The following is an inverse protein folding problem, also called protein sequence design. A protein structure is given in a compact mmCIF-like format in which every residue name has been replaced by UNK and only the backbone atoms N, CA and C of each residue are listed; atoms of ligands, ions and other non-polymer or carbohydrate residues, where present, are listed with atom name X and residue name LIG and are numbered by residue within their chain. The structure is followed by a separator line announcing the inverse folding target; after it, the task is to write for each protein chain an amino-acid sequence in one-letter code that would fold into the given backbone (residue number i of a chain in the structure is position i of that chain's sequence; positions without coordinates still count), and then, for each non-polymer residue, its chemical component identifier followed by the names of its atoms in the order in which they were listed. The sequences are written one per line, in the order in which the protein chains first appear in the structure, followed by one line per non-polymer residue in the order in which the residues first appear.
data_IF_679812511401
#
_entry.id   IF_679812511401
#
_cell.length_a   1.000
_cell.length_b   1.000
_cell.length_c   1.000
_cell.angle_alpha   90.00
_cell.angle_beta   90.00
_cell.angle_gamma   90.00
#
_symmetry.space_group_name_H-M   'P 1'
#
loop_
_entity.id
_entity.type
_entity.pdbx_description
1 polymer ?
#
# COMPACT_ATOMS: atom_id res chain seq x y z
N UNK A 1 23.49 -45.01 53.74
CA UNK A 1 23.52 -43.35 53.62
C UNK A 1 23.38 -43.36 51.80
N UNK A 2 22.61 -42.84 51.17
CA UNK A 2 22.66 -42.81 49.50
C UNK A 2 22.64 -41.36 49.52
N UNK A 3 23.55 -40.62 48.76
CA UNK A 3 23.31 -39.23 48.27
C UNK A 3 22.93 -39.76 47.02
N UNK A 4 21.22 -39.28 46.68
CA UNK A 4 21.15 -39.27 45.03
C UNK A 4 21.26 -37.54 45.06
N UNK A 5 22.03 -37.39 43.86
CA UNK A 5 22.61 -35.82 42.99
C UNK A 5 21.48 -35.89 42.03
N UNK A 6 20.18 -35.25 42.52
CA UNK A 6 19.88 -34.72 40.71
C UNK A 6 20.80 -33.83 40.10
N UNK A 7 21.16 -33.98 39.06
CA UNK A 7 21.54 -33.01 37.94
C UNK A 7 20.59 -32.23 37.42
N UNK A 8 19.90 -31.00 36.96
CA UNK A 8 18.84 -30.59 37.09
C UNK A 8 19.51 -29.53 35.63
N UNK A 9 19.71 -30.61 34.36
CA UNK A 9 20.53 -30.06 32.78
C UNK A 9 19.50 -28.84 32.25
N UNK A 10 20.10 -27.59 32.93
CA UNK A 10 19.07 -26.33 31.88
C UNK A 10 19.50 -26.64 30.39
N UNK A 11 18.52 -27.07 29.69
CA UNK A 11 18.67 -26.96 28.28
C UNK A 11 18.02 -25.52 28.14
N UNK A 12 18.70 -24.60 27.30
CA UNK A 12 18.26 -23.07 27.21
C UNK A 12 18.16 -23.43 25.32
N UNK A 13 17.11 -23.82 25.36
CA UNK A 13 16.07 -23.44 24.13
C UNK A 13 16.87 -21.99 23.26
N UNK A 14 17.91 -21.80 22.53
CA UNK A 14 17.70 -20.95 22.30
C UNK A 14 16.47 -20.66 21.21
N UNK A 15 15.50 -19.63 21.20
CA UNK A 15 13.97 -19.58 20.15
C UNK A 15 14.81 -18.30 19.58
N UNK A 16 15.01 -19.10 17.88
CA UNK A 16 14.95 -17.88 17.09
C UNK A 16 14.73 -17.00 17.50
N UNK A 17 14.72 -15.97 16.97
CA UNK A 17 14.36 -14.65 16.90
C UNK A 17 14.14 -14.35 15.51
N UNK A 18 12.57 -14.56 15.12
CA UNK A 18 11.82 -14.25 14.36
C UNK A 18 12.68 -12.94 13.67
N UNK A 19 13.24 -12.85 12.26
CA UNK A 19 13.53 -11.83 11.66
C UNK A 19 12.52 -11.37 10.96
N UNK A 20 12.48 -10.01 10.98
CA UNK A 20 11.17 -8.97 10.12
C UNK A 20 11.05 -9.43 9.34
N UNK A 21 9.62 -10.00 8.78
CA UNK A 21 9.34 -10.76 7.21
C UNK A 21 9.04 -9.53 6.56
N UNK A 22 8.64 -8.08 6.86
CA UNK A 22 8.34 -7.02 6.41
C UNK A 22 8.97 -5.51 6.78
N UNK A 23 10.13 -4.78 6.22
CA UNK A 23 10.20 -3.49 6.07
C UNK A 23 8.82 -2.51 5.96
N UNK A 24 8.98 -1.13 7.26
CA UNK A 24 7.78 -0.71 7.12
C UNK A 24 8.71 1.08 6.82
N UNK A 25 8.85 1.37 5.65
CA UNK A 25 9.88 3.07 5.67
C UNK A 25 8.85 4.31 5.86
N UNK A 26 9.02 4.63 6.67
CA UNK A 26 8.05 5.75 6.98
C UNK A 26 8.38 6.94 7.28
N UNK A 27 7.57 8.26 7.45
CA UNK A 27 7.93 9.62 8.48
C UNK A 27 6.56 8.97 9.51
N UNK A 28 5.19 8.70 9.02
CA UNK A 28 4.06 9.01 9.79
C UNK A 28 3.89 7.72 10.81
N UNK A 29 4.80 7.33 11.74
CA UNK A 29 4.49 6.38 12.69
C UNK A 29 3.11 5.77 13.01
N UNK A 30 2.64 6.88 13.95
CA UNK A 30 0.98 6.11 14.20
C UNK A 30 -0.03 4.93 13.20
N UNK A 31 0.12 5.92 12.09
CA UNK A 31 -0.79 5.16 10.41
C UNK A 31 -0.03 3.50 10.64
N UNK A 32 1.33 3.67 10.37
CA UNK A 32 2.36 2.23 10.49
C UNK A 32 1.99 1.49 11.34
N UNK A 33 2.39 1.93 12.53
CA UNK A 33 2.13 1.11 14.05
C UNK A 33 0.63 0.63 13.82
N UNK A 34 -0.05 1.12 13.67
CA UNK A 34 -1.50 0.69 13.45
C UNK A 34 -1.51 -0.65 12.86
N UNK A 35 -0.69 -0.47 11.30
CA UNK A 35 -0.87 -1.44 10.12
C UNK A 35 0.32 -2.63 10.74
N UNK A 36 0.91 -2.10 11.85
CA UNK A 36 2.25 -3.47 11.94
C UNK A 36 1.49 -4.34 13.04
N UNK A 37 0.92 -3.66 13.76
CA UNK A 37 0.00 -4.37 14.46
C UNK A 37 -0.93 -5.41 14.18
N UNK A 38 -2.16 -4.85 13.28
CA UNK A 38 -2.98 -5.76 12.69
C UNK A 38 -2.14 -6.81 11.63
N UNK A 39 -0.49 -6.87 10.90
CA UNK A 39 -0.13 -7.27 10.02
C UNK A 39 0.04 -8.61 11.04
N UNK A 40 0.55 -8.29 12.39
CA UNK A 40 1.10 -9.11 13.31
C UNK A 40 -0.19 -10.01 13.69
N UNK A 41 -1.17 -9.56 14.30
CA UNK A 41 -2.84 -10.01 14.75
C UNK A 41 -2.72 -11.21 13.47
N UNK A 42 -3.54 -10.47 12.68
CA UNK A 42 -4.13 -10.86 11.42
C UNK A 42 -3.25 -12.14 10.51
N UNK A 43 -1.74 -11.77 10.54
CA UNK A 43 -0.95 -13.40 9.74
C UNK A 43 0.24 -13.61 10.44
N UNK A 44 0.63 -12.86 11.62
CA UNK A 44 1.74 -13.30 12.16
C UNK A 44 3.29 -13.25 12.16
N UNK A 45 2.96 -11.95 10.97
CA UNK A 45 4.00 -11.70 10.51
C UNK A 45 4.81 -10.33 11.40
N UNK A 46 5.83 -10.74 11.59
CA UNK A 46 6.70 -9.28 12.23
C UNK A 46 6.62 -8.54 10.91
N UNK A 47 7.30 -7.39 11.72
CA UNK A 47 7.51 -5.80 10.78
C UNK A 47 8.56 -5.38 11.56
N UNK A 48 9.22 -4.46 11.02
CA UNK A 48 9.87 -3.24 11.58
C UNK A 48 9.90 -2.23 10.80
N UNK A 49 8.92 -1.28 11.70
CA UNK A 49 9.15 0.52 11.48
C UNK A 49 10.56 1.19 11.44
N UNK A 50 10.62 1.86 9.94
CA UNK A 50 11.99 2.72 10.58
C UNK A 50 11.62 4.44 9.61
N UNK A 51 12.35 5.09 9.79
CA UNK A 51 12.80 6.13 9.09
C UNK A 51 13.85 5.43 7.99
N UNK A 52 13.28 7.02 6.66
CA UNK A 52 14.35 6.66 5.75
C UNK A 52 15.81 6.23 6.33
N UNK A 53 16.50 7.39 7.30
CA UNK A 53 17.75 7.52 7.31
C UNK A 53 18.03 6.53 8.46
N UNK A 54 17.51 5.29 9.01
CA UNK A 54 17.42 4.41 9.40
C UNK A 54 17.04 2.81 8.83
N UNK A 55 17.15 2.78 7.37
CA UNK A 55 16.57 1.81 6.56
C UNK A 55 18.05 1.42 6.11
N UNK A 56 18.14 -0.35 6.27
CA UNK A 56 19.43 -0.65 5.73
C UNK A 56 19.56 -1.17 4.65
N UNK A 57 20.93 -1.14 3.99
CA UNK A 57 21.40 -1.01 2.96
C UNK A 57 20.98 -2.45 2.51
N UNK A 58 20.62 -3.90 3.14
CA UNK A 58 20.48 -4.73 2.26
C UNK A 58 18.48 -4.83 2.52
N UNK A 59 17.88 -4.66 1.33
CA UNK A 59 16.66 -4.92 1.52
C UNK A 59 16.19 -6.32 1.33
N UNK A 60 16.77 -7.27 0.96
CA UNK A 60 16.79 -8.72 0.04
C UNK A 60 16.77 -9.57 1.05
N UNK A 61 16.40 -9.39 2.28
CA UNK A 61 16.35 -10.02 3.30
C UNK A 61 14.42 -9.98 3.84
N UNK A 62 13.79 -8.73 3.15
CA UNK A 62 12.32 -8.74 3.67
C UNK A 62 11.54 -8.98 2.43
N UNK A 63 10.96 -9.84 2.76
CA UNK A 63 9.52 -10.41 1.76
C UNK A 63 8.99 -9.09 1.22
N UNK A 64 8.68 -8.50 1.97
CA UNK A 64 8.13 -7.01 1.56
C UNK A 64 8.66 -5.75 2.11
N UNK A 65 8.48 -5.03 1.03
CA UNK A 65 8.85 -3.11 1.92
C UNK A 65 8.12 -2.18 1.51
N UNK A 66 7.08 -1.95 2.38
CA UNK A 66 6.40 -1.33 2.63
C UNK A 66 6.94 0.29 2.95
N UNK A 67 6.42 1.63 1.95
CA UNK A 67 6.68 2.96 2.20
C UNK A 67 5.55 3.60 2.26
N UNK A 68 5.72 4.20 3.42
CA UNK A 68 4.75 5.61 3.58
C UNK A 68 5.22 6.72 4.16
N UNK A 69 5.60 7.16 3.26
CA UNK A 69 6.87 8.51 3.16
C UNK A 69 5.88 9.75 2.57
N UNK A 70 5.44 10.54 3.87
CA UNK A 70 4.72 12.03 3.46
C UNK A 70 5.68 12.77 2.80
N UNK A 71 6.58 12.94 3.39
CA UNK A 71 7.74 14.18 3.34
C UNK A 71 8.51 13.76 2.02
N UNK A 72 10.00 14.68 1.79
CA UNK A 72 10.82 14.24 0.40
C UNK A 72 10.87 12.84 1.10
N UNK A 73 11.28 12.06 0.01
CA UNK A 73 11.84 10.64 -0.42
C UNK A 73 13.67 10.91 -0.79
N UNK A 74 14.23 10.51 0.28
CA UNK A 74 15.86 10.66 0.01
C UNK A 74 16.29 9.69 -1.38
N UNK A 75 17.42 10.61 -2.45
CA UNK A 75 17.98 9.50 -3.21
C UNK A 75 18.61 8.58 -2.86
N UNK A 76 19.08 7.96 -1.56
CA UNK A 76 19.40 6.93 -1.61
C UNK A 76 18.47 5.86 -1.15
N UNK A 77 17.26 6.15 -0.49
CA UNK A 77 16.47 5.47 -0.10
C UNK A 77 15.71 4.66 -1.17
N UNK A 78 15.13 6.12 -2.38
CA UNK A 78 14.57 5.67 -3.31
C UNK A 78 15.57 4.52 -4.14
N UNK A 79 16.66 4.74 -4.69
CA UNK A 79 17.71 4.15 -5.44
C UNK A 79 17.33 2.67 -5.00
N UNK A 80 17.90 2.44 -3.43
CA UNK A 80 17.44 1.15 -2.64
C UNK A 80 15.96 -0.03 -3.33
N UNK A 81 15.27 1.34 -3.07
CA UNK A 81 13.61 0.52 -3.17
C UNK A 81 13.62 0.18 -4.68
N UNK A 82 13.73 0.77 -5.14
CA UNK A 82 14.22 0.85 -6.79
C UNK A 82 14.65 -0.90 -7.16
N UNK A 83 16.19 -0.87 -6.79
CA UNK A 83 16.93 -2.07 -7.22
C UNK A 83 16.34 -3.37 -6.53
N UNK A 84 15.91 -2.64 -4.90
CA UNK A 84 15.06 -4.72 -4.26
C UNK A 84 14.10 -4.49 -5.24
N UNK A 85 13.19 -3.82 -5.93
CA UNK A 85 12.35 -4.13 -6.65
C UNK A 85 12.92 -4.70 -7.71
N UNK A 86 13.37 -4.05 -8.50
CA UNK A 86 14.57 -4.73 -9.95
C UNK A 86 15.21 -6.30 -9.76
N UNK A 87 15.01 -6.55 -8.17
CA UNK A 87 15.82 -7.77 -8.47
C UNK A 87 15.38 -8.86 -7.61
N UNK A 88 13.62 -8.66 -7.60
CA UNK A 88 12.64 -9.37 -7.26
C UNK A 88 12.15 -9.05 -6.17
N UNK A 89 12.07 -8.21 -5.51
CA UNK A 89 11.21 -8.06 -4.04
C UNK A 89 9.91 -7.09 -4.71
N UNK A 90 9.36 -7.07 -3.44
CA UNK A 90 8.05 -6.82 -3.50
C UNK A 90 7.50 -5.44 -2.90
N UNK A 91 7.15 -4.35 -3.37
CA UNK A 91 7.26 -3.16 -2.71
C UNK A 91 5.73 -2.85 -3.08
N UNK A 92 5.01 -2.37 -1.55
CA UNK A 92 4.33 -2.17 -1.45
C UNK A 92 3.60 -0.48 -0.89
N UNK A 93 3.88 0.37 -1.89
CA UNK A 93 3.56 2.24 -1.86
C UNK A 93 2.37 2.74 -1.36
N UNK A 94 2.37 3.44 -0.68
CA UNK A 94 0.74 3.89 -0.25
C UNK A 94 0.74 5.40 0.06
N UNK A 95 -0.82 5.56 -0.42
CA UNK A 95 -0.80 7.20 -0.58
C UNK A 95 0.05 8.17 -0.86
N UNK A 96 0.66 9.18 -0.41
CA UNK A 96 1.89 10.04 0.50
C UNK A 96 2.88 9.27 -1.39
N UNK A 97 2.90 8.04 -1.42
CA UNK A 97 3.82 7.27 -2.52
C UNK A 97 3.59 8.19 -4.01
N UNK A 98 3.02 8.59 -4.02
CA UNK A 98 2.40 9.28 -5.52
C UNK A 98 1.76 10.45 -4.72
N UNK A 99 2.66 11.74 -4.63
CA UNK A 99 2.53 13.30 -4.56
C UNK A 99 3.10 14.05 -5.52
N UNK A 100 2.70 15.25 -5.09
CA UNK A 100 3.04 15.86 -6.26
C UNK A 100 5.06 16.11 -5.97
N UNK A 101 4.67 16.49 -4.77
CA UNK A 101 6.86 16.74 -3.99
C UNK A 101 7.31 15.50 -4.54
N UNK A 102 7.14 14.42 -4.99
CA UNK A 102 7.41 12.95 -5.41
C UNK A 102 8.13 13.51 -6.84
N UNK A 103 7.63 14.45 -7.83
CA UNK A 103 8.05 14.68 -9.11
C UNK A 103 9.67 14.96 -8.92
N UNK A 104 10.24 15.31 -7.62
CA UNK A 104 11.79 16.01 -7.84
C UNK A 104 12.31 14.42 -7.42
N UNK A 105 11.99 13.58 -8.09
CA UNK A 105 12.64 12.17 -7.19
C UNK A 105 12.82 11.78 -8.86
N UNK A 106 14.45 11.28 -8.89
CA UNK A 106 14.96 11.00 -10.65
C UNK A 106 14.29 9.57 -10.71
N UNK A 107 14.10 8.74 -10.15
CA UNK A 107 13.30 7.45 -10.45
C UNK A 107 11.82 7.01 -10.70
N UNK A 108 11.29 8.04 -9.34
CA UNK A 108 10.16 7.85 -8.53
C UNK A 108 8.91 7.05 -9.54
N UNK A 109 8.75 8.13 -10.20
CA UNK A 109 7.56 8.09 -11.28
C UNK A 109 8.13 7.47 -12.49
N UNK A 110 8.62 7.62 -13.22
CA UNK A 110 9.16 6.63 -13.92
C UNK A 110 8.88 4.87 -13.31
N UNK A 111 9.82 4.49 -12.76
CA UNK A 111 10.04 3.64 -11.84
C UNK A 111 8.57 3.05 -11.12
N UNK A 112 7.45 4.00 -10.56
CA UNK A 112 6.06 3.67 -10.45
C UNK A 112 5.20 3.66 -11.77
N UNK A 113 5.38 3.98 -13.08
CA UNK A 113 4.79 4.72 -14.01
C UNK A 113 3.63 5.14 -14.15
N UNK A 114 3.43 6.04 -13.48
CA UNK A 114 2.95 7.35 -13.41
C UNK A 114 3.31 8.56 -13.31
N UNK A 115 2.16 9.36 -14.05
CA UNK A 115 2.44 10.98 -14.47
C UNK A 115 1.44 11.57 -13.42
N UNK A 116 1.62 13.07 -12.92
CA UNK A 116 1.01 13.92 -12.40
C UNK A 116 0.55 14.73 -13.44
N UNK A 117 -0.97 14.51 -14.89
CA UNK A 117 -0.78 15.82 -15.44
C UNK A 117 -0.63 17.18 -14.59
N UNK A 118 0.00 18.37 -15.82
CA UNK A 118 -0.27 20.28 -14.76
C UNK A 118 -1.96 20.84 -15.69
N UNK A 119 -2.11 21.32 -15.10
CA UNK A 119 -3.05 22.19 -15.10
C UNK A 119 -4.50 22.04 -14.14
N UNK A 120 -5.37 22.51 -14.76
CA UNK A 120 -6.53 22.57 -14.35
C UNK A 120 -7.09 21.27 -14.24
N UNK A 121 -7.87 20.97 -13.23
CA UNK A 121 -8.22 19.11 -13.08
C UNK A 121 -9.76 19.02 -13.80
N UNK A 122 -10.36 19.89 -13.89
CA UNK A 122 -11.70 20.03 -14.98
C UNK A 122 -11.16 19.48 -16.14
N UNK A 123 -10.18 20.25 -16.82
CA UNK A 123 -9.19 19.98 -18.38
C UNK A 123 -8.49 18.24 -17.86
N UNK A 124 -7.90 17.84 -16.92
CA UNK A 124 -7.25 16.43 -16.63
C UNK A 124 -5.87 16.52 -15.78
N UNK A 125 -5.50 17.78 -15.31
CA UNK A 125 -4.75 18.17 -14.77
C UNK A 125 -4.85 17.56 -13.43
N UNK A 126 -3.86 16.93 -12.47
CA UNK A 126 -3.32 16.66 -11.25
C UNK A 126 -4.22 17.80 -10.46
N UNK A 127 -5.20 17.02 -8.52
CA UNK A 127 -5.17 17.71 -7.93
C UNK A 127 -5.49 16.69 -6.82
N UNK A 128 -5.36 17.01 -5.59
CA UNK A 128 -5.59 16.45 -4.33
C UNK A 128 -6.87 17.24 -3.76
N UNK A 129 -6.98 16.43 -2.58
CA UNK A 129 -8.43 17.44 -1.85
C UNK A 129 -8.29 16.31 -0.42
N UNK A 130 -8.11 17.00 0.34
CA UNK A 130 -8.28 16.53 1.91
C UNK A 130 -9.67 17.15 2.28
N UNK A 131 -10.10 15.80 4.02
CA UNK A 131 -11.40 16.55 4.59
C UNK A 131 -12.58 15.69 3.91
N UNK A 132 -11.99 14.83 2.87
CA UNK A 132 -13.11 14.26 2.09
C UNK A 132 -13.91 13.12 2.38
N UNK A 133 -15.11 12.88 2.02
CA UNK A 133 -15.48 11.07 1.98
C UNK A 133 -15.26 10.98 0.40
N UNK A 134 -14.78 9.51 0.32
CA UNK A 134 -14.69 9.17 -0.97
C UNK A 134 -14.93 7.49 -0.30
N UNK A 135 -16.33 6.75 -1.59
CA UNK A 135 -15.67 5.02 -1.63
C UNK A 135 -15.07 4.56 -2.11
N UNK A 136 -13.95 3.78 -2.15
CA UNK A 136 -13.16 2.99 -2.28
C UNK A 136 -14.11 1.38 -2.94
N UNK A 137 -13.42 1.28 -4.31
CA UNK A 137 -14.39 0.19 -5.26
C UNK A 137 -13.86 -0.96 -5.51
N UNK A 138 -14.20 -2.08 -5.63
CA UNK A 138 -13.47 -3.31 -5.95
C UNK A 138 -13.57 -3.48 -7.65
N UNK A 139 -12.58 -2.95 -8.30
CA UNK A 139 -12.29 -3.27 -9.75
C UNK A 139 -12.08 -4.79 -10.03
N UNK A 140 -11.55 -5.53 -9.24
CA UNK A 140 -10.94 -7.16 -9.64
C UNK A 140 -11.47 -7.41 -8.02
N UNK A 141 -12.95 -8.06 -8.69
CA UNK A 141 -13.67 -8.89 -7.71
C UNK A 141 -13.23 -10.87 -7.48
N UNK A 142 -12.07 -10.71 -8.31
CA UNK A 142 -11.37 -12.27 -8.75
C UNK A 142 -9.82 -11.85 -7.60
N UNK A 143 -9.31 -11.36 -7.32
CA UNK A 143 -8.13 -11.01 -7.17
C UNK A 143 -8.06 -11.00 -5.88
N UNK A 144 -7.11 -12.16 -5.39
CA UNK A 144 -6.69 -12.13 -4.27
C UNK A 144 -6.35 -11.17 -3.09
N UNK A 145 -5.70 -10.04 -3.90
CA UNK A 145 -5.93 -8.56 -2.92
C UNK A 145 -7.18 -8.27 -2.40
N UNK A 146 -8.26 -8.01 -3.43
CA UNK A 146 -9.16 -7.79 -2.97
C UNK A 146 -10.44 -8.33 -2.21
N UNK A 147 -9.81 -10.03 -2.62
CA UNK A 147 -11.14 -10.69 -2.26
C UNK A 147 -10.84 -11.47 -0.63
N UNK A 148 -9.43 -11.67 -0.50
CA UNK A 148 -9.25 -12.73 0.27
C UNK A 148 -9.43 -12.23 1.74
N UNK A 149 -10.69 -12.60 2.71
CA UNK A 149 -10.48 -12.09 4.19
C UNK A 149 -11.43 -10.46 3.83
N UNK A 150 -11.41 -10.22 2.75
CA UNK A 150 -12.25 -8.55 2.64
C UNK A 150 -13.68 -8.84 2.81
N UNK A 151 -14.05 -7.45 3.73
CA UNK A 151 -15.39 -7.92 3.76
C UNK A 151 -15.74 -6.11 4.09
N UNK A 152 -16.56 -6.48 2.63
CA UNK A 152 -17.38 -4.58 2.20
C UNK A 152 -18.05 -4.51 2.73
N UNK A 153 -18.14 -3.35 3.15
CA UNK A 153 -19.52 -2.70 3.83
C UNK A 153 -20.63 -2.69 2.97
N UNK A 154 -20.53 -2.22 1.56
CA UNK A 154 -21.37 -2.38 0.49
C UNK A 154 -21.52 -2.29 -0.87
N UNK A 155 -22.20 -2.41 -1.78
CA UNK A 155 -22.00 -2.05 -2.41
C UNK A 155 -22.68 -0.53 -3.62
N UNK A 156 -22.04 -0.81 -4.77
CA UNK A 156 -22.85 0.68 -5.65
C UNK A 156 -22.19 0.86 -7.07
N UNK A 157 -23.04 1.71 -7.94
CA UNK A 157 -23.01 1.87 -9.46
C UNK A 157 -21.66 2.46 -9.62
N UNK A 158 -20.39 1.81 -10.13
CA UNK A 158 -19.64 2.56 -11.00
C UNK A 158 -19.47 2.17 -12.13
N UNK A 159 -18.65 3.45 -12.83
CA UNK A 159 -18.74 4.07 -14.24
C UNK A 159 -17.32 3.80 -14.67
N UNK A 160 -16.50 3.22 -15.62
CA UNK A 160 -15.34 3.04 -15.58
C UNK A 160 -15.65 3.85 -17.31
N UNK A 161 -14.13 4.66 -18.07
CA UNK A 161 -14.22 5.42 -18.80
C UNK A 161 -14.42 4.19 -20.00
N UNK A 162 -15.52 4.58 -20.64
CA UNK A 162 -16.63 3.85 -22.12
C UNK A 162 -17.06 2.20 -21.62
N UNK A 163 -16.95 2.28 -20.48
CA UNK A 163 -18.03 0.93 -20.04
C UNK A 163 -19.64 1.56 -19.56
N UNK A 164 -20.63 0.09 -19.48
CA UNK A 164 -21.47 0.63 -18.54
C UNK A 164 -21.33 0.39 -17.27
N UNK A 165 -22.80 1.58 -16.36
CA UNK A 165 -22.55 1.35 -14.99
C UNK A 165 -22.58 -0.53 -14.62
N UNK A 166 -21.72 -0.38 -13.87
CA UNK A 166 -21.97 -1.89 -12.77
C UNK A 166 -21.83 -1.80 -11.50
N UNK A 167 -23.18 -2.62 -10.70
CA UNK A 167 -22.53 -2.81 -9.39
C UNK A 167 -21.34 -3.56 -8.75
N UNK A 168 -20.67 -3.00 -7.89
CA UNK A 168 -19.07 -3.36 -7.00
C UNK A 168 -19.36 -3.45 -5.86
N UNK A 169 -18.51 -4.26 -5.19
CA UNK A 169 -18.11 -3.62 -4.01
C UNK A 169 -17.33 -2.49 -3.70
N UNK A 170 -18.42 -2.26 -2.50
CA UNK A 170 -17.16 -1.00 -1.75
C UNK A 170 -17.24 -0.95 -0.72
N UNK A 171 -16.06 0.78 0.04
CA UNK A 171 -16.28 0.73 1.29
C UNK A 171 -16.05 2.27 1.64
N UNK A 172 -16.50 3.10 2.40
CA UNK A 172 -16.46 4.09 2.44
C UNK A 172 -15.52 4.96 3.55
N UNK A 173 -14.85 5.54 3.33
CA UNK A 173 -13.88 6.50 4.00
C UNK A 173 -14.25 7.79 4.27
N UNK A 174 -13.95 8.25 5.44
CA UNK A 174 -14.17 9.70 5.59
C UNK A 174 -13.17 10.38 6.26
N UNK A 175 -13.35 11.92 6.16
CA UNK A 175 -11.87 12.56 6.98
C UNK A 175 -10.59 12.14 6.15
N UNK A 176 -11.18 11.46 4.94
CA UNK A 176 -9.93 11.23 4.26
C UNK A 176 -9.19 12.10 2.97
N UNK A 177 -8.35 11.48 2.05
CA UNK A 177 -7.73 12.61 0.96
C UNK A 177 -7.91 11.59 -0.57
N UNK A 178 -8.91 12.59 -1.46
CA UNK A 178 -8.67 11.96 -3.31
C UNK A 178 -7.42 12.44 -3.44
N UNK A 179 -6.76 11.96 -4.50
CA UNK A 179 -6.11 12.46 -5.39
C UNK A 179 -7.05 11.70 -7.18
N UNK A 180 -6.72 13.09 -7.56
CA UNK A 180 -7.36 13.35 -8.98
C UNK A 180 -6.56 13.03 -10.35
N UNK A 181 -6.56 12.64 -11.42
CA UNK A 181 -6.19 12.44 -12.49
C UNK A 181 -4.56 12.06 -12.74
N UNK A 182 -4.23 10.88 -11.75
CA UNK A 182 -3.54 10.34 -11.96
C UNK A 182 -3.06 9.43 -13.44
N UNK A 183 -2.38 9.74 -14.35
CA UNK A 183 -2.13 8.90 -15.59
C UNK A 183 -1.19 8.02 -15.61
N UNK A 184 -1.56 6.45 -15.66
CA UNK A 184 -0.69 5.44 -15.76
C UNK A 184 -0.41 5.17 -17.03
N UNK A 185 1.16 4.78 -16.88
CA UNK A 185 1.97 4.40 -18.14
C UNK A 185 2.72 3.36 -18.37
N UNK A 186 2.21 2.68 -18.43
CA UNK A 186 2.86 0.67 -19.00
C UNK A 186 1.55 -0.31 -18.35
N UNK A 187 2.01 -1.58 -18.57
CA UNK A 187 1.14 -2.75 -18.11
C UNK A 187 0.64 -2.97 -16.83
N UNK A 188 -0.58 -2.90 -16.21
CA UNK A 188 -1.00 -3.02 -15.14
C UNK A 188 -1.73 -3.95 -14.52
N UNK A 189 -2.00 -4.25 -13.71
CA UNK A 189 -3.45 -4.80 -12.84
C UNK A 189 -4.00 -3.94 -12.09
N UNK A 190 -5.57 -3.27 -12.73
CA UNK A 190 -6.30 -2.42 -11.97
C UNK A 190 -6.93 -3.27 -10.80
N UNK A 191 -6.90 -2.48 -9.38
CA UNK A 191 -7.67 -3.55 -8.17
C UNK A 191 -8.75 -2.65 -7.45
N UNK A 192 -8.27 -1.43 -7.77
CA UNK A 192 -9.36 -0.58 -6.99
C UNK A 192 -9.77 0.56 -7.86
N UNK A 193 -10.98 1.52 -7.77
CA UNK A 193 -11.28 2.40 -7.72
C UNK A 193 -11.64 3.64 -6.85
N UNK A 194 -12.12 4.61 -7.29
CA UNK A 194 -12.72 5.61 -6.55
C UNK A 194 -13.79 6.35 -6.54
N UNK A 195 -14.78 6.10 -6.38
CA UNK A 195 -16.48 7.61 -6.57
C UNK A 195 -15.92 8.39 -5.14
N UNK A 196 -16.08 9.92 -6.14
CA UNK A 196 -15.72 11.03 -5.13
C UNK A 196 -16.75 12.15 -5.55
N UNK A 197 -17.67 12.65 -4.64
CA UNK A 197 -18.32 13.73 -5.01
C UNK A 197 -17.36 15.11 -4.30
N UNK A 198 -16.95 15.98 -4.77
CA UNK A 198 -16.30 17.42 -4.59
C UNK A 198 -17.97 18.32 -4.12
N UNK A 199 -17.58 18.13 -2.98
CA UNK A 199 -18.87 19.27 -1.84
C UNK A 199 -19.34 20.47 -2.25
N UNK A 200 -17.52 21.09 -3.10
CA UNK A 200 -18.02 22.47 -3.46
C UNK A 200 -18.60 22.88 -4.90
N UNK A 201 -18.39 21.41 -6.22
CA UNK A 201 -18.37 22.32 -7.29
C UNK A 201 -20.10 21.06 -7.45
N UNK A 202 -20.62 19.65 -6.75
CA UNK A 202 -21.49 18.77 -6.99
C UNK A 202 -20.87 17.87 -8.12
N UNK A 203 -19.77 17.84 -8.27
CA UNK A 203 -19.25 17.11 -9.61
C UNK A 203 -18.72 15.57 -8.62
N UNK A 204 -19.83 14.86 -9.80
CA UNK A 204 -18.95 13.11 -9.36
C UNK A 204 -17.58 12.69 -9.94
N UNK A 205 -16.84 12.00 -9.27
CA UNK A 205 -15.52 11.49 -9.60
C UNK A 205 -15.27 9.98 -10.04
N UNK A 206 -15.18 9.60 -11.10
CA UNK A 206 -15.44 7.76 -11.30
C UNK A 206 -13.88 7.45 -11.60
N UNK A 207 -12.65 7.00 -11.01
CA UNK A 207 -11.39 6.70 -11.60
C UNK A 207 -11.04 5.57 -11.18
N UNK A 208 -10.48 5.20 -12.05
CA UNK A 208 -9.98 3.23 -11.78
C UNK A 208 -8.56 3.04 -11.13
N UNK A 209 -7.60 4.12 -11.14
CA UNK A 209 -6.54 4.42 -10.55
C UNK A 209 -6.03 4.65 -8.83
N UNK A 210 -7.38 4.02 -8.25
CA UNK A 210 -7.26 4.47 -6.73
C UNK A 210 -6.69 2.85 -5.95
N UNK A 211 -6.23 1.97 -6.82
CA UNK A 211 -5.24 0.94 -6.67
C UNK A 211 -4.64 -0.24 -7.46
N UNK A 212 -3.64 -0.58 -7.83
CA UNK A 212 -2.79 -1.26 -8.95
C UNK A 212 -1.93 -2.07 -8.62
N UNK A 213 -1.37 -3.11 -9.05
CA UNK A 213 -0.12 -3.76 -9.32
C UNK A 213 0.54 -3.74 -10.72
N UNK A 214 1.82 -3.68 -10.51
CA UNK A 214 2.57 -3.72 -11.65
C UNK A 214 3.71 -4.82 -11.50
N UNK A 215 4.25 -5.30 -12.84
CA UNK A 215 5.67 -5.68 -12.57
C UNK A 215 6.96 -4.62 -13.19
N UNK A 216 7.77 -5.03 -12.01
CA UNK A 216 9.05 -3.88 -12.32
C UNK A 216 10.45 -4.33 -12.23
N UNK A 217 11.45 -5.07 -13.60
CA UNK A 217 11.98 -5.89 -13.55
C UNK A 217 11.58 -7.15 -12.90
N UNK A 218 12.13 -8.05 -11.87
CA UNK A 218 11.77 -9.28 -11.17
C UNK A 218 10.14 -9.31 -10.18
N UNK A 219 10.54 -7.83 -9.71
CA UNK A 219 9.84 -8.00 -8.61
C UNK A 219 8.15 -6.80 -9.45
N UNK A 220 7.46 -6.80 -7.88
CA UNK A 220 6.36 -6.34 -8.04
C UNK A 220 6.33 -4.82 -7.17
N UNK A 221 4.97 -4.22 -7.64
CA UNK A 221 4.77 -2.85 -7.02
C UNK A 221 3.42 -3.23 -6.83
N UNK A 222 2.94 -2.98 -5.55
CA UNK A 222 1.30 -2.54 -5.45
C UNK A 222 1.38 -1.25 -4.84
N UNK A 223 0.68 -0.28 -5.91
CA UNK A 223 -0.01 0.91 -5.03
C UNK A 223 -0.66 0.69 -4.39
N UNK A 224 -1.33 1.34 -3.51
CA UNK A 224 -3.36 1.84 -2.97
C UNK A 224 -3.14 3.39 -2.40
N UNK A 225 -4.03 4.02 -3.27
CA UNK A 225 -3.83 5.45 -3.02
C UNK A 225 -4.51 5.58 -1.79
N UNK A 226 -5.90 4.86 -0.80
CA UNK A 226 -6.11 5.48 0.53
C UNK A 226 -5.10 5.53 1.20
N UNK A 227 -5.34 5.83 2.70
CA UNK A 227 -4.73 5.75 3.52
C UNK A 227 -4.25 6.80 4.17
N UNK A 228 -4.70 7.91 3.87
CA UNK A 228 -4.32 9.86 4.51
C UNK A 228 -4.05 9.59 6.02
N UNK A 229 -4.79 8.75 6.68
CA UNK A 229 -4.87 8.81 8.25
C UNK A 229 -4.81 7.54 8.95
N UNK A 230 -4.49 7.40 10.43
CA UNK A 230 -4.64 6.35 11.03
C UNK A 230 -6.30 5.26 10.82
N UNK A 231 -7.33 6.57 10.48
CA UNK A 231 -8.84 6.25 10.44
C UNK A 231 -8.88 5.12 9.64
N UNK A 232 -8.12 5.80 8.44
CA UNK A 232 -8.17 4.98 7.16
C UNK A 232 -7.96 3.20 7.01
N UNK A 233 -7.12 3.16 7.65
CA UNK A 233 -6.08 1.99 8.20
C UNK A 233 -6.76 0.93 9.74
N UNK A 234 -7.95 1.91 9.97
CA UNK A 234 -9.22 1.32 10.87
C UNK A 234 -10.02 0.46 10.14
N UNK A 235 -10.00 1.25 8.89
CA UNK A 235 -11.58 0.49 8.19
C UNK A 235 -11.01 -0.86 7.71
N UNK A 236 -11.67 -1.67 7.95
CA UNK A 236 -11.83 -3.27 7.75
C UNK A 236 -11.24 -3.93 6.43
N UNK A 237 -12.10 -3.21 5.62
CA UNK A 237 -11.77 -3.50 4.15
C UNK A 237 -10.33 -3.02 3.82
N UNK A 238 -10.38 -2.07 3.63
CA UNK A 238 -8.76 -1.15 3.23
C UNK A 238 -7.46 -1.49 4.19
N UNK A 239 -8.00 -1.77 5.55
CA UNK A 239 -6.32 -3.00 6.18
C UNK A 239 -6.16 -3.98 5.34
N UNK A 240 -7.34 -4.87 5.19
CA UNK A 240 -7.12 -5.94 4.66
C UNK A 240 -6.29 -6.02 3.04
N UNK A 241 -7.28 -5.27 2.66
CA UNK A 241 -6.24 -4.97 1.45
C UNK A 241 -4.93 -5.00 0.96
N UNK A 242 -4.76 -3.77 2.65
CA UNK A 242 -3.18 -3.51 2.67
C UNK A 242 -2.26 -5.12 3.08
N UNK A 243 -2.76 -5.49 3.91
CA UNK A 243 -2.19 -6.63 4.17
C UNK A 243 -2.10 -7.94 3.45
N UNK A 244 -3.02 -7.68 2.89
CA UNK A 244 -3.09 -8.53 1.28
C UNK A 244 -2.26 -8.45 0.00
N UNK A 245 -1.87 -7.32 -0.08
CA UNK A 245 -1.08 -6.73 -0.91
C UNK A 245 0.44 -7.18 -0.20
N UNK A 246 0.64 -6.73 1.02
CA UNK A 246 1.84 -7.69 1.45
C UNK A 246 1.83 -8.81 1.46
N UNK A 247 1.47 -9.65 1.76
CA UNK A 247 1.29 -11.05 1.93
C UNK A 247 1.27 -11.84 0.50
N UNK A 248 0.27 -11.36 -0.24
CA UNK A 248 -0.02 -12.23 -1.71
C UNK A 248 1.33 -12.28 -2.15
N UNK A 249 1.60 -13.89 -2.32
CA UNK A 249 2.71 -14.26 -3.56
C UNK A 249 2.10 -14.15 -5.02
N UNK A 250 2.73 -12.80 -5.86
CA UNK A 250 2.15 -13.30 -6.91
C UNK A 250 3.00 -14.25 -7.83
N UNK A 251 2.23 -15.53 -8.53
CA UNK A 251 2.55 -16.33 -9.11
C UNK A 251 3.91 -15.85 -9.85
N UNK A 252 5.44 -16.93 -9.74
CA UNK A 252 6.59 -16.57 -10.74
C UNK A 252 6.24 -16.59 -11.88
N UNK A 253 6.46 -15.91 -13.30
CA UNK A 253 6.03 -16.27 -14.52
C UNK A 253 6.93 -17.46 -14.85
#
# INVERSE_FOLDING_TARGET
MKIFTVVLSLVFVAMPTLAAQVLIVADEFPAMQELARQLKEQEGWESRIVKQTEMPTDLKTFRAVVVYIHGKLLPEPEKAMVNYTHEGGKLVALHHSISSGKRTNALWFEFLGVELPKGEVTQGGYQWTEGVTLDIVNLATNHFVTTHKVRYSASGQFVSPGTAARELPLFTLHDSEVYLNHKLAGERTLLLGLRYKDAKTGREWHQEHAGWIRRSGRGVIYYLMPGHSIRDFQEQAYSRIVINAIVHQPATP
#
